data_IF_187177779768
#
_entry.id   IF_187177779768
#
_cell.length_a   1.000
_cell.length_b   1.000
_cell.length_c   1.000
_cell.angle_alpha   90.00
_cell.angle_beta   90.00
_cell.angle_gamma   90.00
#
_symmetry.space_group_name_H-M   'P 1'
#
loop_
_entity.id
_entity.type
_entity.pdbx_description
1 polymer ?
#
# COMPACT_ATOMS: atom_id res chain seq x y z
N UNK A 1 -15.80 -1.86 0.97
CA UNK A 1 -14.55 -1.75 0.49
C UNK A 1 -14.08 -2.97 -0.05
N UNK A 2 -14.93 -3.84 -0.23
CA UNK A 2 -14.04 -4.99 -0.82
C UNK A 2 -13.06 -4.78 -2.22
N UNK A 3 -11.35 -4.96 -2.09
CA UNK A 3 -10.69 -5.67 -2.80
C UNK A 3 -9.89 -3.76 -3.38
N UNK A 4 -10.39 -2.90 -2.33
CA UNK A 4 -9.65 -1.71 -2.64
C UNK A 4 -8.32 -1.99 -2.11
N UNK A 5 -7.43 -1.37 -2.93
CA UNK A 5 -6.11 -1.61 -2.78
C UNK A 5 -5.58 -0.28 -1.47
N UNK A 6 -4.57 -0.56 -0.40
CA UNK A 6 -4.38 -0.08 0.47
C UNK A 6 -3.56 1.00 -0.05
N UNK A 7 -2.86 2.29 0.95
CA UNK A 7 -1.76 2.94 0.25
C UNK A 7 -0.65 2.15 1.09
N UNK A 8 0.72 2.90 0.12
CA UNK A 8 1.64 2.18 0.40
C UNK A 8 2.40 2.09 2.10
N UNK A 9 1.71 3.19 2.36
CA UNK A 9 2.11 2.87 4.14
C UNK A 9 1.86 1.79 4.94
N UNK A 10 0.53 1.20 4.45
CA UNK A 10 -0.12 -0.42 5.22
C UNK A 10 -0.11 -0.86 4.21
N UNK A 11 0.77 -1.46 2.75
CA UNK A 11 0.55 -2.47 1.89
C UNK A 11 1.77 -3.77 2.24
N UNK A 12 2.86 -2.88 3.43
CA UNK A 12 3.74 -3.61 3.22
C UNK A 12 3.59 -4.52 5.13
N UNK A 13 2.43 -4.49 5.22
CA UNK A 13 1.64 -4.97 6.84
C UNK A 13 1.34 -6.21 6.67
N UNK A 14 1.69 -7.34 6.97
CA UNK A 14 1.21 -8.54 7.36
C UNK A 14 2.29 -10.02 6.83
N UNK A 15 1.42 -11.02 6.53
CA UNK A 15 2.33 -12.01 5.87
C UNK A 15 2.73 -11.96 4.08
N UNK A 16 3.40 -10.76 3.73
CA UNK A 16 3.35 -10.53 2.71
C UNK A 16 4.73 -10.93 1.61
N UNK A 17 4.92 -11.40 0.51
CA UNK A 17 5.72 -11.61 -0.66
C UNK A 17 6.18 -9.93 -1.11
N UNK A 18 7.29 -9.77 -1.18
CA UNK A 18 7.63 -8.81 -1.98
C UNK A 18 8.75 -8.75 -2.80
N UNK A 19 8.84 -8.54 -4.23
CA UNK A 19 9.69 -8.55 -4.90
C UNK A 19 10.71 -7.08 -4.92
N UNK A 20 11.67 -6.61 -5.25
CA UNK A 20 12.48 -5.73 -5.46
C UNK A 20 13.62 -5.76 -6.79
N UNK A 21 13.46 -5.21 -7.40
CA UNK A 21 14.67 -5.35 -8.79
C UNK A 21 14.95 -4.39 -9.67
N UNK A 22 16.16 -4.20 -10.43
CA UNK A 22 16.69 -3.06 -10.57
C UNK A 22 15.83 -2.85 -12.17
N UNK A 23 15.80 -1.34 -12.60
CA UNK A 23 15.74 -0.97 -13.35
C UNK A 23 16.52 -0.13 -14.25
N UNK A 24 17.08 -0.38 -14.99
CA UNK A 24 18.80 0.07 -15.83
C UNK A 24 18.67 0.93 -17.16
N UNK A 25 19.23 1.93 -17.47
CA UNK A 25 19.20 2.76 -18.47
C UNK A 25 20.29 1.49 -19.27
N UNK A 26 19.31 1.12 -20.64
CA UNK A 26 19.74 0.63 -21.89
C UNK A 26 21.24 0.70 -21.87
N UNK A 27 21.56 1.98 -22.09
CA UNK A 27 22.90 2.78 -22.68
C UNK A 27 23.86 2.69 -21.72
N UNK A 28 23.88 3.35 -20.60
CA UNK A 28 24.87 3.70 -19.52
C UNK A 28 24.88 2.67 -18.23
N UNK A 29 24.21 1.28 -18.22
CA UNK A 29 23.90 0.11 -17.11
C UNK A 29 23.51 0.98 -15.84
N UNK A 30 23.61 2.34 -15.58
CA UNK A 30 23.41 2.28 -14.52
C UNK A 30 21.92 2.35 -13.63
N UNK A 31 21.31 2.33 -12.36
CA UNK A 31 20.06 1.81 -12.35
C UNK A 31 19.51 3.60 -11.99
N UNK A 32 17.81 3.53 -12.85
CA UNK A 32 17.24 4.75 -13.10
C UNK A 32 16.45 4.38 -11.94
N UNK A 33 15.77 3.24 -11.57
CA UNK A 33 14.89 2.89 -10.90
C UNK A 33 14.97 1.65 -9.90
N UNK A 34 14.42 1.31 -8.48
CA UNK A 34 14.02 0.25 -8.51
C UNK A 34 12.36 -0.05 -8.37
N UNK A 35 12.12 -1.36 -9.15
CA UNK A 35 11.06 -1.58 -9.32
C UNK A 35 10.22 -2.59 -7.95
N UNK A 36 9.27 -2.09 -7.37
CA UNK A 36 9.25 -3.02 -6.08
C UNK A 36 7.42 -3.76 -6.47
N UNK A 37 7.41 -5.15 -6.23
CA UNK A 37 6.51 -5.70 -6.27
C UNK A 37 5.24 -5.95 -5.07
N UNK A 38 4.49 -5.37 -4.62
CA UNK A 38 3.84 -6.01 -3.42
C UNK A 38 2.82 -7.03 -3.06
N UNK A 39 3.04 -7.87 -2.80
CA UNK A 39 1.79 -9.26 -2.80
C UNK A 39 0.79 -8.70 -2.84
N UNK A 40 0.49 -7.83 -1.48
CA UNK A 40 -1.09 -7.14 -1.38
C UNK A 40 -1.64 -6.27 -2.18
N UNK A 41 -2.81 -6.87 -2.54
CA UNK A 41 -3.63 -6.49 -3.78
C UNK A 41 -2.66 -6.39 -5.36
N UNK A 42 -1.65 -7.15 -5.16
CA UNK A 42 -0.75 -7.12 -6.58
C UNK A 42 -0.47 -5.60 -6.75
N UNK A 43 0.41 -4.93 -6.07
CA UNK A 43 0.72 -3.23 -6.50
C UNK A 43 2.47 -3.44 -6.73
N UNK A 44 2.21 -2.66 -7.74
CA UNK A 44 3.39 -2.27 -8.49
C UNK A 44 3.83 -0.71 -7.84
N UNK A 45 5.40 -0.63 -7.69
CA UNK A 45 5.61 0.58 -6.98
C UNK A 45 6.97 0.81 -7.50
N UNK A 46 7.33 1.83 -7.87
CA UNK A 46 8.65 2.41 -8.55
C UNK A 46 9.25 3.34 -7.46
N UNK A 47 10.47 3.15 -7.18
CA UNK A 47 10.75 3.99 -6.79
C UNK A 47 12.48 4.77 -7.56
N UNK A 48 12.31 6.13 -8.06
CA UNK A 48 13.08 6.82 -8.58
C UNK A 48 14.32 6.73 -8.30
N UNK A 49 15.64 6.53 -8.65
CA UNK A 49 17.31 6.80 -8.34
C UNK A 49 17.81 7.62 -8.93
N UNK A 50 16.99 8.35 -9.57
CA UNK A 50 17.68 9.52 -11.18
C UNK A 50 18.13 10.74 -10.16
N UNK A 51 17.19 10.69 -9.02
CA UNK A 51 17.52 12.27 -8.42
C UNK A 51 16.40 13.37 -8.54
N UNK A 52 15.36 13.15 -9.90
CA UNK A 52 14.05 13.63 -9.80
C UNK A 52 13.85 14.09 -8.60
N UNK A 53 12.98 15.28 -8.91
CA UNK A 53 12.27 16.41 -7.47
C UNK A 53 10.45 15.32 -7.78
N UNK A 54 10.25 15.01 -6.71
CA UNK A 54 8.95 14.96 -6.68
C UNK A 54 8.24 15.96 -7.32
N UNK A 55 6.43 15.53 -7.31
CA UNK A 55 5.81 16.34 -8.57
C UNK A 55 5.60 17.12 -7.92
N UNK A 56 5.12 18.43 -8.39
CA UNK A 56 4.15 19.85 -7.79
C UNK A 56 3.01 19.04 -7.04
N UNK A 57 2.58 19.90 -5.58
CA UNK A 57 1.23 19.43 -4.70
C UNK A 57 -0.08 19.40 -5.33
N UNK A 58 0.16 20.08 -6.66
CA UNK A 58 -0.93 19.89 -6.91
C UNK A 58 -1.39 18.43 -8.17
N UNK A 59 -0.31 17.60 -8.45
CA UNK A 59 -0.38 16.51 -8.91
C UNK A 59 -1.25 15.30 -8.27
N UNK A 60 -1.59 14.48 -9.84
CA UNK A 60 -2.26 13.70 -8.91
C UNK A 60 -2.03 12.49 -8.16
N UNK A 61 -2.42 12.29 -6.75
CA UNK A 61 -2.06 11.30 -5.57
C UNK A 61 -2.71 9.44 -6.17
N UNK A 62 -2.30 8.86 -5.63
CA UNK A 62 -1.98 7.62 -5.90
C UNK A 62 -2.03 6.48 -4.70
N UNK A 63 -2.28 5.67 -4.78
CA UNK A 63 -2.58 3.88 -3.48
C UNK A 63 -0.65 4.06 -3.36
N UNK A 64 0.22 3.90 -4.44
CA UNK A 64 1.52 3.75 -4.03
C UNK A 64 2.61 5.27 -3.76
N UNK A 65 1.50 6.40 -4.07
CA UNK A 65 2.62 7.37 -3.96
C UNK A 65 3.23 7.83 -5.12
N UNK A 66 4.42 8.74 -5.19
CA UNK A 66 5.60 9.09 -5.97
C UNK A 66 6.51 8.54 -4.63
N UNK A 67 7.81 7.98 -5.58
CA UNK A 67 9.02 7.45 -4.47
C UNK A 67 10.01 8.08 -5.17
N UNK A 68 11.17 8.63 -4.56
CA UNK A 68 12.58 8.75 -4.91
C UNK A 68 13.68 8.22 -3.92
N UNK A 69 14.70 7.11 -4.30
CA UNK A 69 15.54 6.68 -3.46
C UNK A 69 17.00 7.23 -3.63
N UNK A 70 17.09 7.00 -2.39
CA UNK A 70 18.90 7.64 -2.20
C UNK A 70 19.88 6.79 -1.46
N UNK A 71 21.15 6.39 -1.44
CA UNK A 71 21.56 5.37 -0.59
C UNK A 71 22.78 6.12 -0.06
N UNK A 72 22.44 6.04 1.32
CA UNK A 72 23.10 6.73 2.32
C UNK A 72 24.12 5.32 2.98
N UNK A 73 25.45 5.43 2.74
CA UNK A 73 26.40 3.94 2.77
C UNK A 73 25.38 2.26 2.77
N UNK A 74 25.34 1.54 3.38
CA UNK A 74 24.73 0.43 3.06
C UNK A 74 22.91 0.58 3.25
N UNK A 75 22.51 1.67 3.29
CA UNK A 75 20.72 1.91 3.47
C UNK A 75 20.35 2.64 2.17
N UNK A 76 19.45 2.02 1.76
CA UNK A 76 18.76 2.93 0.85
C UNK A 76 17.36 3.61 1.21
N UNK A 77 17.10 4.55 1.66
CA UNK A 77 16.51 5.85 2.44
C UNK A 77 15.62 6.07 1.09
N UNK A 78 14.01 5.98 0.96
CA UNK A 78 13.20 6.10 0.43
C UNK A 78 12.37 7.64 0.68
N UNK A 79 11.95 8.50 0.06
CA UNK A 79 10.68 9.46 0.56
C UNK A 79 9.84 9.38 -0.72
N UNK A 80 8.41 9.35 -0.09
CA UNK A 80 7.19 9.23 -0.65
C UNK A 80 6.47 10.25 -0.16
N UNK A 81 5.52 11.01 -1.85
CA UNK A 81 4.63 11.76 -1.36
C UNK A 81 3.51 11.81 -2.25
N UNK A 82 2.70 12.61 -2.34
CA UNK A 82 0.99 12.18 -3.65
C UNK A 82 0.65 11.02 -3.13
N UNK A 83 0.63 10.79 -1.65
CA UNK A 83 -0.83 9.61 -1.29
C UNK A 83 -2.05 9.44 -1.10
N UNK A 84 -2.26 8.81 -1.39
CA UNK A 84 -3.89 8.87 -1.50
C UNK A 84 -4.53 8.74 -0.25
N UNK A 85 -5.44 9.59 0.56
CA UNK A 85 -5.87 9.39 1.47
C UNK A 85 -6.76 7.81 1.78
N UNK A 86 -6.19 7.40 2.69
CA UNK A 86 -6.85 6.03 2.55
C UNK A 86 -6.68 5.83 4.38
N UNK A 87 -6.69 4.78 4.67
CA UNK A 87 -6.23 4.18 6.17
C UNK A 87 -4.98 3.49 6.39
N UNK A 88 -4.45 3.54 7.70
CA UNK A 88 -3.45 3.33 8.08
C UNK A 88 -3.15 2.17 8.41
N UNK A 89 -4.92 1.62 8.79
CA UNK A 89 -5.24 0.08 9.52
C UNK A 89 -6.53 0.05 9.24
N UNK A 90 -6.38 -1.47 8.57
CA UNK A 90 -8.20 -2.10 8.44
C UNK A 90 -8.88 -1.57 9.70
N UNK A 91 -8.75 -1.33 11.00
CA UNK A 91 -9.35 -0.49 12.57
C UNK A 91 -9.87 0.68 12.04
N UNK A 92 -9.58 1.21 10.89
CA UNK A 92 -9.91 2.71 10.15
C UNK A 92 -9.17 3.66 10.75
N UNK A 93 -8.43 3.86 11.22
CA UNK A 93 -7.16 4.98 11.32
C UNK A 93 -6.79 5.45 10.05
N UNK A 94 -7.64 6.96 9.83
CA UNK A 94 -7.53 7.53 8.85
C UNK A 94 -6.22 7.76 7.94
N UNK A 95 -6.09 8.34 6.93
CA UNK A 95 -4.45 8.77 6.64
C UNK A 95 -5.01 10.11 5.61
N UNK A 96 -4.42 11.36 5.76
CA UNK A 96 -5.03 12.40 4.51
C UNK A 96 -4.07 12.26 3.41
N UNK A 97 -4.26 13.01 2.38
CA UNK A 97 -3.78 13.37 1.27
C UNK A 97 -2.34 14.23 1.32
N UNK A 98 -1.88 14.75 2.83
CA UNK A 98 -0.81 15.39 3.12
C UNK A 98 0.19 14.23 3.73
N UNK A 99 -0.07 13.27 3.61
CA UNK A 99 0.52 12.54 4.30
C UNK A 99 2.23 11.81 3.18
N UNK A 100 3.10 12.10 4.25
CA UNK A 100 4.73 11.59 3.49
C UNK A 100 5.01 10.49 4.63
N UNK A 101 6.10 9.55 3.61
CA UNK A 101 6.77 8.57 4.07
C UNK A 101 8.05 8.32 4.21
N UNK A 102 9.18 7.93 4.84
CA UNK A 102 10.18 7.70 4.61
C UNK A 102 10.84 6.60 5.23
N UNK A 103 11.32 5.35 3.93
CA UNK A 103 11.21 4.27 4.57
C UNK A 103 13.11 4.12 4.91
N UNK A 104 13.39 3.18 5.37
CA UNK A 104 14.90 3.06 5.33
C UNK A 104 14.52 0.74 5.36
N UNK A 105 15.29 0.57 4.05
CA UNK A 105 15.74 -0.94 3.72
C UNK A 105 17.49 -1.03 3.68
N UNK A 106 17.60 -1.76 5.20
CA UNK A 106 18.88 -2.30 5.65
C UNK A 106 18.93 -3.96 5.09
N UNK A 107 20.24 -4.53 4.36
CA UNK A 107 20.36 -5.14 4.09
C UNK A 107 21.22 -6.23 4.88
N UNK A 108 20.61 -7.45 5.74
CA UNK A 108 21.97 -8.31 6.70
C UNK A 108 22.03 -9.43 6.00
N UNK A 109 22.90 -9.87 4.93
CA UNK A 109 22.59 -11.23 4.40
C UNK A 109 21.82 -11.28 3.70
N UNK A 110 20.79 -12.68 4.41
CA UNK A 110 19.99 -12.63 3.62
C UNK A 110 18.59 -12.37 4.49
N UNK A 111 18.80 -11.35 5.46
CA UNK A 111 17.43 -10.70 6.39
C UNK A 111 17.36 -9.49 5.39
N UNK A 112 16.29 -8.56 5.37
CA UNK A 112 16.62 -7.09 4.92
C UNK A 112 15.00 -6.73 5.85
N UNK A 113 15.85 -5.60 6.66
CA UNK A 113 14.97 -4.73 7.63
C UNK A 113 13.84 -3.81 6.92
N UNK A 114 13.15 -3.26 6.97
CA UNK A 114 12.53 -2.23 6.50
C UNK A 114 11.37 -1.28 7.25
N UNK A 115 11.74 -0.45 7.36
CA UNK A 115 11.75 0.40 8.66
C UNK A 115 10.58 1.67 8.06
N UNK A 116 9.48 2.02 8.01
CA UNK A 116 8.54 2.81 7.50
C UNK A 116 8.49 3.65 8.40
N UNK A 117 8.48 5.13 8.15
CA UNK A 117 8.14 6.86 8.91
C UNK A 117 7.07 7.14 8.69
N UNK A 118 6.02 7.52 8.48
CA UNK A 118 4.88 8.19 8.41
C UNK A 118 4.62 9.17 9.13
N UNK A 119 4.94 10.37 8.44
CA UNK A 119 3.93 11.68 9.15
C UNK A 119 2.45 12.33 7.90
N UNK A 120 1.80 12.51 8.88
CA UNK A 120 0.28 13.19 8.53
C UNK A 120 -0.01 14.38 9.40
N UNK A 121 -0.11 15.27 8.68
CA UNK A 121 -0.35 16.45 9.99
C UNK A 121 -1.50 16.89 10.29
N UNK A 122 -2.32 16.02 9.77
CA UNK A 122 -4.23 16.31 10.10
C UNK A 122 -4.52 15.20 11.12
N UNK A 123 -4.00 13.67 10.73
CA UNK A 123 -4.40 12.54 11.59
C UNK A 123 -3.37 11.98 12.62
N UNK A 124 -2.23 12.23 12.71
CA UNK A 124 -0.75 11.88 13.21
C UNK A 124 -0.69 12.94 14.32
N UNK A 125 -0.45 12.83 15.68
CA UNK A 125 -0.10 13.91 16.71
C UNK A 125 1.60 13.85 16.69
N UNK A 126 2.39 12.37 16.32
CA UNK A 126 3.50 12.59 16.25
C UNK A 126 3.43 11.15 15.07
N UNK A 127 4.97 10.56 14.63
CA UNK A 127 4.78 10.21 13.72
C UNK A 127 5.27 8.82 14.25
N UNK A 128 4.11 7.96 12.54
CA UNK A 128 4.10 6.52 12.68
C UNK A 128 5.21 6.01 12.66
N UNK A 129 5.37 4.79 13.12
CA UNK A 129 6.88 3.94 12.96
C UNK A 129 6.26 2.59 13.27
N UNK A 130 6.68 1.90 12.08
CA UNK A 130 6.71 0.58 11.83
C UNK A 130 7.94 -0.16 11.41
N UNK A 131 8.48 -1.21 11.85
CA UNK A 131 9.49 -2.40 11.11
C UNK A 131 9.17 -3.78 11.03
N UNK A 132 9.06 -3.92 9.62
CA UNK A 132 8.97 -5.35 9.28
C UNK A 132 10.67 -6.03 9.20
N UNK A 133 11.17 -7.57 8.82
CA UNK A 133 12.04 -8.06 8.82
C UNK A 133 11.42 -8.71 7.61
N UNK A 134 12.27 -9.71 6.24
CA UNK A 134 12.02 -10.41 5.18
C UNK A 134 13.21 -10.75 5.07
N UNK A 135 12.85 -12.08 4.91
CA UNK A 135 14.14 -13.36 4.96
C UNK A 135 14.00 -13.49 3.29
N UNK A 136 15.24 -13.23 2.49
CA UNK A 136 15.19 -14.16 1.43
C UNK A 136 14.96 -15.11 1.04
N UNK A 137 14.56 -15.48 -0.51
CA UNK A 137 13.68 -16.53 -0.52
C UNK A 137 14.61 -16.92 -1.89
N UNK A 138 14.33 -18.31 -1.49
CA UNK A 138 14.72 -19.20 -3.17
C UNK A 138 13.43 -19.08 -4.16
N UNK A 139 13.87 -18.68 -5.86
CA UNK A 139 13.53 -18.40 -6.51
C UNK A 139 12.69 -18.97 -7.09
N UNK A 140 12.36 -20.37 -6.42
CA UNK A 140 11.38 -21.69 -6.55
C UNK A 140 10.00 -21.59 -5.58
N UNK A 141 9.91 -20.51 -4.67
CA UNK A 141 8.73 -20.11 -4.31
C UNK A 141 7.87 -19.51 -5.14
N UNK A 142 6.47 -19.57 -5.46
CA UNK A 142 5.53 -18.65 -6.35
C UNK A 142 5.27 -17.65 -5.41
N UNK A 143 4.81 -16.27 -6.26
CA UNK A 143 4.16 -15.32 -5.60
C UNK A 143 2.87 -15.70 -5.36
N UNK A 144 2.57 -15.55 -3.87
CA UNK A 144 0.99 -15.96 -4.08
C UNK A 144 0.51 -14.77 -4.38
N UNK A 145 -0.72 -14.84 -5.33
CA UNK A 145 -1.60 -13.92 -5.96
C UNK A 145 -2.64 -13.99 -5.16
N UNK A 146 -2.85 -12.67 -4.27
CA UNK A 146 -3.83 -12.68 -3.35
C UNK A 146 -4.68 -11.79 -4.56
N UNK A 147 -5.64 -13.06 -5.30
CA UNK A 147 -6.88 -12.50 -5.84
C UNK A 147 -7.56 -11.90 -5.01
N UNK A 148 -7.78 -10.50 -5.34
CA UNK A 148 -9.38 -9.96 -5.24
C UNK A 148 -10.16 -10.10 -5.95
N UNK A 149 -11.54 -10.81 -5.89
CA UNK A 149 -12.12 -10.54 -6.87
C UNK A 149 -13.30 -9.81 -6.34
N UNK A 150 -13.63 -8.59 -6.82
CA UNK A 150 -15.19 -7.57 -6.27
C UNK A 150 -16.39 -8.60 -6.92
N UNK A 151 -16.84 -9.23 -5.80
CA UNK A 151 -17.89 -9.70 -5.76
C UNK A 151 -19.49 -8.78 -5.85
N UNK A 152 -20.03 -8.54 -6.61
CA UNK A 152 -21.20 -7.70 -6.46
C UNK A 152 -22.01 -8.40 -5.77
N UNK A 153 -22.59 -8.66 -4.42
CA UNK A 153 -23.70 -9.02 -3.66
C UNK A 153 -25.14 -8.62 -4.17
N UNK A 154 -25.09 -8.34 -5.40
CA UNK A 154 -26.00 -7.60 -6.00
C UNK A 154 -27.17 -8.73 -7.16
N UNK A 155 -27.94 -8.96 -6.88
CA UNK A 155 -28.11 -10.18 -8.40
C UNK A 155 -28.52 -9.47 -9.39
N UNK A 156 -27.85 -10.29 -10.35
CA UNK A 156 -27.50 -9.74 -12.10
C UNK A 156 -28.70 -9.07 -12.36
N UNK A 157 -30.01 -9.25 -12.34
CA UNK A 157 -30.82 -8.77 -12.51
C UNK A 157 -31.23 -7.66 -12.35
N UNK A 158 -31.21 -7.01 -11.16
CA UNK A 158 -30.82 -5.84 -10.50
C UNK A 158 -30.66 -4.62 -11.48
N UNK A 159 -31.11 -3.92 -12.11
CA UNK A 159 -30.61 -2.46 -12.84
C UNK A 159 -30.47 -1.32 -11.52
N UNK A 160 -30.97 -1.85 -10.04
CA UNK A 160 -30.34 -1.05 -8.99
C UNK A 160 -29.78 -1.26 -7.86
N UNK A 161 -29.09 -0.75 -6.99
CA UNK A 161 -28.31 -1.27 -5.89
C UNK A 161 -29.47 -1.41 -4.87
N UNK A 162 -29.78 -1.85 -4.19
CA UNK A 162 -30.84 -2.09 -3.17
C UNK A 162 -30.18 -1.02 -1.98
N UNK A 163 -31.07 0.36 -1.68
CA UNK A 163 -30.69 1.40 -1.06
C UNK A 163 -31.84 1.99 -0.07
N UNK A 164 -31.42 1.31 1.14
CA UNK A 164 -32.58 1.85 2.28
C UNK A 164 -32.00 3.10 3.45
N UNK A 165 -32.86 3.65 3.70
CA UNK A 165 -32.51 4.97 4.19
C UNK A 165 -32.59 3.96 5.95
N UNK A 166 -31.96 4.54 6.57
CA UNK A 166 -31.92 4.09 8.48
C UNK A 166 -33.55 3.48 8.84
N UNK A 167 -33.16 2.43 9.23
CA UNK A 167 -34.11 1.11 10.02
C UNK A 167 -35.36 0.82 9.26
N UNK A 168 -34.33 1.51 7.51
CA UNK A 168 -35.74 0.76 6.37
C UNK A 168 -35.50 -0.62 6.15
N UNK A 169 -34.11 -0.82 6.36
CA UNK A 169 -33.51 -2.62 5.37
C UNK A 169 -34.10 -3.73 5.86
N UNK A 170 -34.95 -4.31 5.09
CA UNK A 170 -35.78 -5.22 5.91
C UNK A 170 -34.79 -6.27 6.35
N UNK A 171 -33.75 -6.43 5.54
CA UNK A 171 -32.92 -7.27 5.82
C UNK A 171 -32.02 -7.74 7.23
N UNK A 172 -32.12 -6.36 8.31
CA UNK A 172 -31.77 -5.97 9.72
C UNK A 172 -33.19 -6.60 10.39
N UNK A 173 -34.40 -6.70 10.26
CA UNK A 173 -35.13 -7.15 10.64
C UNK A 173 -35.36 -8.40 10.59
N UNK A 174 -35.24 -9.20 9.21
CA UNK A 174 -34.87 -10.32 9.25
C UNK A 174 -34.06 -11.10 9.87
N UNK A 175 -32.97 -10.49 10.35
CA UNK A 175 -31.42 -10.88 10.62
C UNK A 175 -31.95 -10.85 12.31
N UNK A 176 -32.23 -10.13 12.47
CA UNK A 176 -32.94 -9.85 14.25
C UNK A 176 -33.75 -11.16 14.64
N UNK A 177 -34.86 -11.39 14.10
CA UNK A 177 -36.17 -12.66 13.95
C UNK A 177 -34.89 -13.79 13.86
N UNK A 178 -34.28 -13.97 13.26
CA UNK A 178 -33.54 -15.20 13.16
C UNK A 178 -32.44 -15.43 14.23
N UNK A 179 -32.41 -14.47 14.99
CA UNK A 179 -31.51 -14.60 16.23
C UNK A 179 -31.92 -14.27 17.21
N UNK A 180 -32.80 -13.88 17.31
CA UNK A 180 -33.67 -13.73 18.49
C UNK A 180 -33.30 -12.49 19.45
N UNK A 181 -33.34 -11.19 18.37
CA UNK A 181 -32.56 -10.27 18.97
C UNK A 181 -33.57 -8.63 18.89
#
# INVERSE_FOLDING_TARGET
HQCQPYNVAHSYRGPLQFRIWEDKDPATQEIVAYRVYIGTYMQYRTIWMDGRPHPPEHAPHTFIGFSTGRWFGETLTVTTTHIKKEFYRRSGIPSSDLTTMVEHYIRHGNLLSHVIIVTDPVYLTEPYVNSQEFVLMDRGNQNWLYNCEYKMEVPMDQTKVPHFLPGANPFQDEWAKKFGL
#
